data_IF_884371120019
#
_entry.id   IF_884371120019
#
_cell.length_a   1.000
_cell.length_b   1.000
_cell.length_c   1.000
_cell.angle_alpha   90.00
_cell.angle_beta   90.00
_cell.angle_gamma   90.00
#
_symmetry.space_group_name_H-M   'P 1'
#
loop_
_entity.id
_entity.type
_entity.pdbx_description
1 polymer ?
#
# COMPACT_ATOMS: atom_id res chain seq x y z
N UNK A 1 -22.19 -14.16 -10.40
CA UNK A 1 -23.32 -14.13 -9.34
C UNK A 1 -22.56 -13.18 -8.24
N UNK A 2 -22.23 -12.27 -7.84
CA UNK A 2 -21.71 -11.68 -6.51
C UNK A 2 -21.95 -12.39 -5.60
N UNK A 3 -21.47 -12.73 -4.27
CA UNK A 3 -21.53 -13.76 -3.22
C UNK A 3 -21.93 -12.72 -2.15
N UNK A 4 -22.48 -13.28 -1.15
CA UNK A 4 -22.96 -12.00 0.21
C UNK A 4 -21.36 -12.59 0.79
N UNK A 5 -20.94 -11.53 1.33
CA UNK A 5 -19.51 -11.97 2.34
C UNK A 5 -20.40 -11.55 3.71
N UNK A 6 -19.93 -12.41 4.52
CA UNK A 6 -19.74 -12.39 6.26
C UNK A 6 -18.69 -11.09 6.78
N UNK A 7 -18.73 -10.41 7.24
CA UNK A 7 -18.70 -9.49 8.05
C UNK A 7 -16.35 -10.14 8.25
N UNK A 8 -16.47 -11.28 8.62
CA UNK A 8 -15.34 -11.76 9.23
C UNK A 8 -14.61 -12.05 7.66
N UNK A 9 -15.43 -12.25 6.57
CA UNK A 9 -15.30 -12.59 4.94
C UNK A 9 -14.38 -12.12 4.38
N UNK A 10 -15.09 -10.33 4.69
CA UNK A 10 -14.77 -9.05 4.33
C UNK A 10 -13.55 -8.55 4.94
N UNK A 11 -12.97 -9.03 6.37
CA UNK A 11 -11.88 -8.29 6.86
C UNK A 11 -10.87 -9.52 6.34
N UNK A 12 -10.99 -10.23 6.24
CA UNK A 12 -9.10 -10.87 5.19
C UNK A 12 -9.85 -10.33 3.69
N UNK A 13 -9.94 -9.67 3.72
CA UNK A 13 -9.48 -9.69 2.19
C UNK A 13 -9.32 -8.06 2.44
N UNK A 14 -9.82 -7.08 3.26
CA UNK A 14 -9.41 -6.32 3.32
C UNK A 14 -8.32 -5.63 3.75
N UNK A 15 -7.72 -4.36 3.65
CA UNK A 15 -6.31 -4.00 4.18
C UNK A 15 -6.39 -2.78 4.32
N UNK A 16 -6.42 -2.07 5.50
CA UNK A 16 -6.56 -0.83 5.78
C UNK A 16 -5.30 -0.16 5.92
N UNK A 17 -4.55 0.85 5.20
CA UNK A 17 -3.62 1.83 5.05
C UNK A 17 -3.52 3.19 6.05
N UNK A 18 -3.40 2.84 6.71
CA UNK A 18 -3.40 4.02 7.87
C UNK A 18 -2.73 5.03 7.53
N UNK A 19 -2.60 6.95 7.89
CA UNK A 19 -1.48 7.71 8.19
C UNK A 19 -0.06 7.11 8.89
N UNK A 20 -0.68 6.83 9.82
CA UNK A 20 0.52 6.15 10.83
C UNK A 20 0.55 4.40 10.82
N UNK A 21 1.40 4.17 10.04
CA UNK A 21 1.78 2.61 9.60
C UNK A 21 2.57 2.39 10.83
N UNK A 22 2.11 0.79 11.55
CA UNK A 22 2.59 0.20 12.33
C UNK A 22 3.54 -0.36 11.93
N UNK A 23 5.38 -0.89 11.80
CA UNK A 23 5.48 -1.50 11.18
C UNK A 23 6.44 -2.05 12.55
N UNK A 24 6.90 -3.54 12.20
CA UNK A 24 7.51 -4.32 13.39
C UNK A 24 9.24 -3.80 13.26
N UNK A 25 9.49 -3.87 14.38
CA UNK A 25 11.39 -3.56 14.44
C UNK A 25 12.20 -5.05 13.94
N UNK A 26 12.02 -5.50 12.33
CA UNK A 26 12.80 -6.22 11.87
C UNK A 26 13.03 -5.56 10.53
N UNK A 27 13.27 -6.75 9.24
CA UNK A 27 13.77 -5.78 7.87
C UNK A 27 12.80 -5.11 7.28
N UNK A 28 12.85 -4.73 6.36
CA UNK A 28 11.95 -4.39 5.15
C UNK A 28 11.16 -5.41 4.46
N UNK A 29 11.78 -6.57 4.55
CA UNK A 29 11.36 -7.55 4.22
C UNK A 29 9.95 -8.61 4.80
N UNK A 30 10.42 -8.77 6.12
CA UNK A 30 9.60 -9.61 6.96
C UNK A 30 8.22 -8.36 7.36
N UNK A 31 8.77 -7.26 7.07
CA UNK A 31 7.86 -6.37 7.46
C UNK A 31 6.47 -6.11 6.37
N UNK A 32 6.83 -6.61 4.99
CA UNK A 32 6.16 -7.30 3.55
C UNK A 32 5.66 -8.52 4.01
N UNK A 33 6.58 -9.28 4.08
CA UNK A 33 5.96 -10.76 4.25
C UNK A 33 5.32 -11.72 5.63
N UNK A 34 5.73 -11.00 6.09
CA UNK A 34 5.01 -11.44 7.68
C UNK A 34 5.32 -12.54 7.60
N UNK A 35 6.53 -13.04 7.47
CA UNK A 35 6.76 -14.72 7.64
C UNK A 35 6.31 -16.03 6.60
N UNK A 36 5.42 -14.91 5.04
CA UNK A 36 5.05 -15.63 4.77
C UNK A 36 6.32 -16.19 3.31
N UNK A 37 5.80 -17.24 3.16
CA UNK A 37 6.70 -17.64 1.72
C UNK A 37 6.58 -16.87 0.29
N UNK A 38 7.19 -16.59 -0.12
CA UNK A 38 6.81 -15.62 -1.55
C UNK A 38 8.24 -15.89 -2.64
N UNK A 39 7.66 -16.21 -3.73
CA UNK A 39 8.75 -15.97 -4.82
C UNK A 39 9.27 -14.33 -4.77
N UNK A 40 10.41 -14.77 -5.49
CA UNK A 40 10.97 -12.93 -5.29
C UNK A 40 10.45 -12.76 -6.71
N UNK A 41 9.79 -13.38 -8.05
CA UNK A 41 9.13 -12.41 -8.42
C UNK A 41 7.56 -11.69 -7.92
N UNK A 42 6.86 -12.63 -6.94
CA UNK A 42 6.04 -12.19 -6.15
C UNK A 42 6.58 -10.41 -5.76
N UNK A 43 7.56 -10.96 -5.26
CA UNK A 43 7.98 -9.81 -4.18
C UNK A 43 8.66 -8.22 -4.77
N UNK A 44 8.83 -8.90 -6.19
CA UNK A 44 9.25 -7.67 -6.89
C UNK A 44 8.45 -7.01 -7.69
N UNK A 45 7.17 -7.54 -7.75
CA UNK A 45 5.64 -6.55 -8.16
C UNK A 45 5.55 -6.49 -7.22
N UNK A 46 5.08 -6.70 -5.79
CA UNK A 46 4.51 -6.10 -4.69
C UNK A 46 5.63 -4.60 -4.75
N UNK A 47 6.81 -4.53 -4.75
CA UNK A 47 7.66 -3.50 -4.66
C UNK A 47 7.45 -2.08 -6.02
N UNK A 48 7.57 -2.89 -6.50
CA UNK A 48 6.76 -1.71 -7.87
C UNK A 48 5.79 -1.77 -7.82
N UNK A 49 4.68 -2.16 -8.18
CA UNK A 49 3.38 -1.76 -7.46
C UNK A 49 3.46 -0.74 -6.24
N UNK A 50 3.58 -0.99 -5.12
CA UNK A 50 3.73 0.14 -4.30
C UNK A 50 4.98 1.13 -4.51
N UNK A 51 5.49 1.65 -5.65
CA UNK A 51 6.48 2.63 -5.85
C UNK A 51 8.16 2.29 -4.72
N UNK A 52 8.07 1.10 -4.18
CA UNK A 52 9.35 1.35 -3.39
C UNK A 52 10.58 0.77 -3.81
N UNK A 53 10.52 0.23 -5.19
CA UNK A 53 12.07 -0.54 -6.16
C UNK A 53 12.44 0.45 -6.19
N UNK A 54 12.27 1.76 -6.07
CA UNK A 54 13.51 2.75 -6.23
C UNK A 54 14.14 2.66 -5.01
N UNK A 55 13.10 3.03 -3.61
CA UNK A 55 13.92 3.61 -2.39
C UNK A 55 15.23 2.16 -2.23
N UNK A 56 14.62 1.00 -2.20
CA UNK A 56 15.03 -0.43 -1.75
C UNK A 56 16.46 -0.37 -2.28
N UNK A 57 16.27 -0.35 -3.99
CA UNK A 57 17.80 0.07 -4.83
C UNK A 57 18.59 1.06 -4.52
N UNK A 58 18.14 1.77 -3.62
CA UNK A 58 19.22 3.01 -3.10
C UNK A 58 19.81 2.63 -1.37
N UNK A 59 19.14 2.06 -1.00
CA UNK A 59 19.48 1.00 0.57
C UNK A 59 20.40 0.14 0.88
N UNK A 60 22.04 0.35 1.58
CA UNK A 60 23.03 -0.29 1.25
C UNK A 60 22.14 -1.87 1.55
N UNK A 61 21.55 -1.98 2.52
CA UNK A 61 21.05 -3.28 2.99
C UNK A 61 19.67 -4.00 1.93
N UNK A 62 19.65 -2.78 1.04
CA UNK A 62 18.06 -3.36 0.08
C UNK A 62 17.26 -3.65 0.97
N UNK A 63 16.27 -4.71 1.10
CA UNK A 63 15.32 -5.61 1.24
C UNK A 63 15.70 -6.35 2.91
N UNK A 64 17.11 -6.45 3.40
CA UNK A 64 17.43 -6.73 4.61
C UNK A 64 18.01 -5.42 5.47
N UNK A 65 17.00 -4.18 5.28
CA UNK A 65 17.35 -2.94 6.31
C UNK A 65 16.78 -2.72 6.94
N UNK A 66 16.84 -2.72 8.62
CA UNK A 66 16.28 -2.65 9.77
C UNK A 66 15.03 -1.41 9.92
N UNK A 67 14.20 -1.94 10.24
CA UNK A 67 13.44 -0.41 9.82
C UNK A 67 13.13 0.65 11.31
N UNK A 68 13.96 0.21 12.18
CA UNK A 68 13.86 0.17 13.52
C UNK A 68 12.89 0.54 14.25
N UNK A 69 12.86 1.22 15.69
CA UNK A 69 11.75 1.10 16.34
C UNK A 69 10.48 2.27 15.69
N UNK A 70 9.30 1.79 15.82
CA UNK A 70 7.95 2.09 15.23
C UNK A 70 8.12 2.63 13.75
N UNK A 71 9.58 1.95 13.50
CA UNK A 71 9.59 2.27 11.19
C UNK A 71 10.83 3.72 11.61
N UNK A 72 11.51 3.96 12.64
CA UNK A 72 11.99 4.96 12.86
C UNK A 72 12.66 5.22 11.53
N UNK A 73 13.30 4.10 10.81
CA UNK A 73 14.37 4.42 9.84
C UNK A 73 13.48 5.23 8.59
N UNK A 74 12.64 4.88 8.31
CA UNK A 74 11.91 5.41 7.31
C UNK A 74 11.04 6.29 7.24
N UNK A 75 11.40 7.10 5.90
CA UNK A 75 10.50 8.51 6.13
C UNK A 75 8.30 7.77 6.23
N UNK A 76 7.42 8.38 6.24
CA UNK A 76 6.36 8.33 6.47
C UNK A 76 5.96 8.56 5.06
N UNK A 77 5.83 8.37 3.79
CA UNK A 77 5.66 7.70 2.76
C UNK A 77 6.34 6.31 2.47
N UNK A 78 7.39 6.22 2.86
CA UNK A 78 8.25 4.61 2.85
C UNK A 78 6.88 3.72 3.81
N UNK A 79 7.15 4.26 5.18
CA UNK A 79 6.28 3.24 6.07
C UNK A 79 5.08 2.89 5.11
N UNK A 80 3.82 4.33 4.67
CA UNK A 80 2.94 3.82 3.66
C UNK A 80 3.19 3.11 2.76
N UNK A 81 3.96 3.38 2.22
CA UNK A 81 4.35 2.29 0.67
C UNK A 81 4.82 0.91 1.21
N UNK A 82 5.59 0.51 2.00
CA UNK A 82 5.63 -0.94 3.08
C UNK A 82 4.24 -1.66 3.00
N UNK A 83 3.61 -1.18 3.81
CA UNK A 83 2.09 -0.87 4.37
C UNK A 83 1.37 -1.77 3.15
N UNK A 84 1.11 -0.47 1.99
CA UNK A 84 0.66 -1.35 0.73
C UNK A 84 1.29 -2.63 0.02
N UNK A 85 2.86 -2.76 -0.06
CA UNK A 85 3.89 -3.83 -0.27
C UNK A 85 3.05 -5.39 0.23
N UNK A 86 3.13 -4.99 1.64
CA UNK A 86 1.98 -6.01 2.05
C UNK A 86 1.26 -6.69 1.58
N UNK A 87 -0.28 -5.44 1.92
CA UNK A 87 -1.61 -5.92 1.76
C UNK A 87 -1.07 -6.42 0.01
N UNK A 88 -0.72 -6.18 -0.95
CA UNK A 88 -0.65 -6.40 -2.25
C UNK A 88 -0.04 -7.25 -2.51
N UNK A 89 1.24 -8.40 -1.36
CA UNK A 89 1.68 -9.32 -1.58
C UNK A 89 0.56 -10.74 -0.77
N UNK A 90 -0.39 -10.42 -0.39
CA UNK A 90 -0.73 -11.16 0.47
C UNK A 90 -2.39 -10.91 0.30
N UNK A 91 -1.97 -10.64 -1.13
CA UNK A 91 -3.62 -10.78 -2.42
C UNK A 91 -4.65 -9.59 -1.74
N UNK A 92 -4.84 -9.27 -0.97
CA UNK A 92 -6.06 -8.54 -0.37
C UNK A 92 -6.29 -7.71 -1.84
N UNK A 93 -7.94 -7.81 -1.60
CA UNK A 93 -8.82 -7.83 -2.92
C UNK A 93 -9.46 -6.25 -2.56
N UNK A 94 -9.47 -5.70 -1.73
CA UNK A 94 -10.07 -4.67 -0.96
C UNK A 94 -8.85 -3.59 -0.18
N UNK A 95 -8.21 -2.27 -0.77
CA UNK A 95 -7.66 -1.50 0.06
C UNK A 95 -8.20 -0.38 0.58
N UNK A 96 -8.71 -0.14 1.18
CA UNK A 96 -8.46 1.46 2.10
C UNK A 96 -7.48 2.09 2.56
N UNK A 97 -7.81 3.29 1.68
CA UNK A 97 -6.20 4.31 1.94
C UNK A 97 -6.23 5.51 2.14
N UNK A 98 -6.19 5.95 3.44
CA UNK A 98 -6.11 7.02 3.94
C UNK A 98 -5.40 7.83 3.52
N UNK A 99 -5.60 9.01 2.96
CA UNK A 99 -4.62 9.64 2.25
C UNK A 99 -3.72 10.81 3.07
N UNK A 100 -4.89 11.34 4.64
CA UNK A 100 -5.01 12.06 5.48
C UNK A 100 -4.27 13.60 4.70
N UNK A 101 -3.61 14.20 5.81
CA UNK A 101 -2.29 14.94 5.86
C UNK A 101 -1.10 13.87 4.53
N UNK A 102 -1.09 13.97 2.92
CA UNK A 102 -0.36 13.18 2.57
C UNK A 102 1.43 13.07 2.76
N UNK A 103 1.68 11.66 3.63
CA UNK A 103 2.99 11.07 3.51
C UNK A 103 3.77 10.90 2.31
N UNK A 104 3.43 11.04 1.20
CA UNK A 104 3.57 10.38 -0.26
C UNK A 104 3.53 11.55 -0.76
N UNK A 105 5.08 11.89 -1.30
CA UNK A 105 4.98 12.77 -1.91
C UNK A 105 4.29 12.73 -3.35
N UNK A 106 4.34 13.56 -4.37
CA UNK A 106 3.29 13.55 -5.23
C UNK A 106 3.60 12.47 -6.32
N UNK A 107 4.97 12.34 -6.56
CA UNK A 107 5.52 11.23 -7.87
C UNK A 107 5.54 9.82 -7.33
N UNK A 108 5.42 9.77 -5.93
CA UNK A 108 4.90 8.09 -5.62
C UNK A 108 3.97 8.59 -5.28
N UNK A 109 2.86 9.14 -5.10
CA UNK A 109 1.59 8.99 -4.97
C UNK A 109 1.18 8.75 -6.63
N UNK A 110 1.18 9.13 -7.60
CA UNK A 110 0.83 8.95 -8.63
C UNK A 110 1.26 7.91 -8.99
N UNK A 111 2.28 7.15 -8.92
CA UNK A 111 3.00 5.81 -9.26
C UNK A 111 2.01 4.80 -8.23
N UNK A 112 1.67 4.56 -7.44
CA UNK A 112 1.09 3.98 -6.58
C UNK A 112 -0.62 3.93 -6.98
N UNK A 113 -1.20 5.40 -6.88
CA UNK A 113 -2.09 5.14 -7.86
C UNK A 113 -2.72 4.78 -8.92
N UNK A 114 -1.77 5.03 -9.99
CA UNK A 114 -1.88 4.34 -10.90
C UNK A 114 -1.83 2.74 -11.01
N UNK A 115 -0.76 2.15 -10.45
CA UNK A 115 -0.52 0.99 -10.00
C UNK A 115 -1.59 -0.18 -9.40
N UNK A 116 -2.25 0.82 -8.59
CA UNK A 116 -3.28 0.22 -7.82
C UNK A 116 -4.43 0.30 -8.85
N UNK A 117 -5.13 1.19 -9.42
CA UNK A 117 -5.83 1.21 -10.32
C UNK A 117 -6.21 0.43 -11.93
N UNK A 118 -5.14 -0.06 -11.78
CA UNK A 118 -4.54 -0.65 -13.07
C UNK A 118 -4.44 -1.97 -12.80
N UNK A 119 -5.01 -2.38 -10.86
CA UNK A 119 -4.85 -4.00 -10.92
C UNK A 119 -6.55 -4.27 -10.84
N UNK A 120 -6.99 -5.21 -11.91
CA UNK A 120 -8.55 -5.12 -11.74
C UNK A 120 -8.99 -6.42 -10.83
N UNK A 121 -8.12 -7.21 -10.05
CA UNK A 121 -8.56 -7.76 -9.00
C UNK A 121 -8.64 -7.19 -7.61
N UNK A 122 -8.56 -6.08 -7.75
CA UNK A 122 -8.47 -4.74 -6.84
C UNK A 122 -9.73 -3.93 -6.67
N UNK A 123 -10.15 -3.72 -5.74
CA UNK A 123 -11.02 -2.71 -5.28
C UNK A 123 -10.56 -2.01 -4.25
N UNK A 124 -10.12 -0.91 -4.74
CA UNK A 124 -9.40 0.53 -4.16
C UNK A 124 -10.47 1.69 -3.92
N UNK A 125 -10.40 1.74 -2.38
CA UNK A 125 -11.25 3.00 -1.52
C UNK A 125 -10.37 3.82 -0.74
N UNK A 126 -10.33 5.33 -1.43
CA UNK A 126 -9.62 5.94 -0.93
C UNK A 126 -10.15 7.23 -0.18
N UNK A 127 -9.69 7.37 0.81
CA UNK A 127 -9.91 8.33 1.42
C UNK A 127 -9.32 10.01 1.21
N UNK A 128 -9.86 10.88 0.69
CA UNK A 128 -8.64 11.97 0.31
C UNK A 128 -9.21 13.37 0.54
N UNK A 129 -8.64 14.16 0.82
CA UNK A 129 -9.15 15.79 1.38
C UNK A 129 -9.03 16.81 0.45
N UNK A 130 -8.29 16.29 -0.66
CA UNK A 130 -7.68 17.10 -1.94
C UNK A 130 -8.00 16.06 -3.45
N UNK A 131 -8.95 16.40 -4.24
CA UNK A 131 -8.78 15.61 -5.20
C UNK A 131 -9.50 16.51 -6.77
N UNK A 132 -8.38 16.21 -6.99
CA UNK A 132 -8.09 16.89 -8.60
C UNK A 132 -9.23 16.39 -9.61
N UNK A 133 -9.85 17.54 -10.37
CA UNK A 133 -10.39 17.25 -11.65
C UNK A 133 -9.90 15.59 -12.20
N UNK A 134 -8.45 15.95 -12.62
CA UNK A 134 -7.98 14.71 -13.28
C UNK A 134 -7.80 13.57 -12.65
N UNK A 135 -7.80 13.60 -11.30
CA UNK A 135 -7.76 12.19 -10.05
C UNK A 135 -9.47 12.26 -10.16
N UNK A 136 -10.54 12.70 -10.01
CA UNK A 136 -11.59 12.11 -9.86
C UNK A 136 -12.35 11.32 -11.07
N UNK A 137 -11.58 12.14 -12.65
CA UNK A 137 -11.62 10.81 -13.57
C UNK A 137 -11.15 9.71 -13.56
N UNK A 138 -10.20 9.32 -13.01
CA UNK A 138 -9.68 8.08 -12.79
C UNK A 138 -10.52 7.32 -12.18
N UNK A 139 -11.15 7.48 -11.08
CA UNK A 139 -11.95 6.43 -9.93
C UNK A 139 -13.17 6.34 -10.82
N UNK A 140 -14.09 5.11 -10.61
CA UNK A 140 -15.08 4.79 -11.06
C UNK A 140 -16.21 5.44 -10.35
N UNK A 141 -16.17 5.83 -9.06
CA UNK A 141 -17.28 7.08 -8.39
C UNK A 141 -16.47 7.57 -7.41
N UNK A 142 -16.92 8.43 -7.44
CA UNK A 142 -16.58 9.56 -6.23
C UNK A 142 -17.64 9.73 -5.51
N UNK A 143 -17.69 10.26 -4.14
CA UNK A 143 -18.46 10.54 -3.25
C UNK A 143 -17.38 11.76 -2.32
N UNK A 144 -18.41 12.97 -2.90
CA UNK A 144 -18.22 14.16 -1.66
C UNK A 144 -19.56 13.72 -0.34
N UNK A 145 -18.52 13.98 0.76
CA UNK A 145 -18.56 13.91 2.00
C UNK A 145 -19.25 15.32 2.81
N UNK A 146 -20.14 15.81 3.38
CA UNK A 146 -19.85 17.09 4.13
C UNK A 146 -19.20 17.36 5.34
#
# INVERSE_FOLDING_TARGET
MRGIYTPKQLQRQMSYIEQNVYLFNTTIRENITLGGEFTEEQLQKALRDSALIGDIANMPDGLDTIVGEEGGSLSGGQKQRVAIARALIHRRSILLVDEGTSALDQKNADIVEKSLLANPDLTLILISHHLTDERRSMFDKVYDLP
#
